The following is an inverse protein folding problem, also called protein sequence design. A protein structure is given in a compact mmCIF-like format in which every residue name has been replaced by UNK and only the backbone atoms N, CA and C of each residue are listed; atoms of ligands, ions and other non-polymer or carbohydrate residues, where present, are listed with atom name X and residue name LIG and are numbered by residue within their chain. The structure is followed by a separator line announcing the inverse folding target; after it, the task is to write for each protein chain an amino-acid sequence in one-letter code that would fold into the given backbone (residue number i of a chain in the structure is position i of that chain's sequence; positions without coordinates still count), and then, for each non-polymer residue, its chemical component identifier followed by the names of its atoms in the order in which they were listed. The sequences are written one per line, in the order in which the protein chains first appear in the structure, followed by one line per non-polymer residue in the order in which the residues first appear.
data_IF_998561165134
#
_entry.id   IF_998561165134
#
_cell.length_a   1.000
_cell.length_b   1.000
_cell.length_c   1.000
_cell.angle_alpha   90.00
_cell.angle_beta   90.00
_cell.angle_gamma   90.00
#
_symmetry.space_group_name_H-M   'P 1'
#
loop_
_entity.id
_entity.type
_entity.pdbx_description
1 polymer ?
#
# COMPACT_ATOMS: atom_id res chain seq x y z
N UNK A 1 -10.20 -1.18 -23.18
CA UNK A 1 -10.96 -1.46 -22.99
C UNK A 1 -10.86 -1.93 -21.45
N UNK A 2 -9.70 -2.28 -20.93
CA UNK A 2 -9.16 -2.48 -19.31
C UNK A 2 -10.12 -1.46 -18.56
N UNK A 3 -9.84 -0.31 -18.58
CA UNK A 3 -9.96 0.42 -17.64
C UNK A 3 -12.21 0.88 -17.75
N UNK A 4 -12.44 0.59 -18.77
CA UNK A 4 -13.54 1.03 -18.39
C UNK A 4 -14.88 -0.22 -17.94
N UNK A 5 -13.75 -1.53 -18.13
CA UNK A 5 -14.49 -2.83 -17.38
C UNK A 5 -14.36 -2.81 -16.24
N UNK A 6 -13.21 -2.27 -15.81
CA UNK A 6 -13.29 -1.96 -13.94
C UNK A 6 -13.89 -0.75 -13.53
N UNK A 7 -14.23 0.26 -14.37
CA UNK A 7 -15.10 0.75 -14.04
C UNK A 7 -16.45 0.23 -13.70
N UNK A 8 -16.94 -0.55 -14.69
CA UNK A 8 -18.63 -1.10 -14.36
C UNK A 8 -18.40 -2.12 -13.72
N UNK A 9 -17.10 -2.23 -13.47
CA UNK A 9 -17.02 -3.44 -11.69
C UNK A 9 -16.83 -2.61 -10.53
N UNK A 10 -16.96 -1.39 -10.56
CA UNK A 10 -16.27 -0.74 -9.48
C UNK A 10 -18.08 -0.07 -9.20
N UNK A 11 -18.48 0.44 -10.31
CA UNK A 11 -19.89 0.48 -10.39
C UNK A 11 -21.05 -0.35 -9.25
N UNK A 12 -21.07 -1.75 -10.05
CA UNK A 12 -21.50 -2.90 -9.56
C UNK A 12 -21.09 -3.24 -7.80
N UNK A 13 -20.07 -2.74 -7.67
CA UNK A 13 -20.01 -2.64 -6.16
C UNK A 13 -19.93 -1.43 -5.43
N UNK A 14 -20.51 -0.61 -5.93
CA UNK A 14 -21.46 0.74 -5.22
C UNK A 14 -22.45 0.63 -4.88
N UNK A 15 -23.11 0.00 -6.20
CA UNK A 15 -24.62 -0.38 -5.71
C UNK A 15 -24.96 -1.35 -4.63
N UNK A 16 -23.69 -2.60 -5.05
CA UNK A 16 -23.73 -3.52 -4.43
C UNK A 16 -23.80 -2.84 -2.43
N UNK A 17 -22.80 -1.65 -2.53
CA UNK A 17 -22.59 -1.48 -0.89
C UNK A 17 -23.52 -0.45 -0.40
N UNK A 18 -24.27 0.01 -1.46
CA UNK A 18 -25.59 0.86 -0.92
C UNK A 18 -26.73 -0.26 -0.80
N UNK A 19 -26.43 -1.03 -1.27
CA UNK A 19 -27.73 -2.49 -0.93
C UNK A 19 -27.23 -3.01 0.55
N UNK A 20 -25.99 -3.25 0.90
CA UNK A 20 -25.83 -4.02 1.82
C UNK A 20 -26.21 -2.81 3.31
N UNK A 21 -26.05 -1.43 2.85
CA UNK A 21 -27.20 -0.65 4.34
C UNK A 21 -28.41 -0.87 4.19
N UNK A 22 -29.06 -0.95 3.03
CA UNK A 22 -30.55 -1.59 3.42
C UNK A 22 -30.61 -2.93 3.70
N UNK A 23 -30.06 -3.85 3.23
CA UNK A 23 -30.12 -5.36 4.10
C UNK A 23 -29.88 -5.12 5.45
N UNK A 24 -29.06 -4.65 6.18
CA UNK A 24 -28.82 -4.10 7.39
C UNK A 24 -29.34 -3.49 8.08
N UNK A 25 -30.19 -2.39 7.79
CA UNK A 25 -31.69 -1.79 7.71
C UNK A 25 -32.85 -2.33 7.83
N UNK A 26 -33.09 -3.38 6.88
CA UNK A 26 -34.19 -3.91 6.99
C UNK A 26 -34.42 -5.15 7.57
N UNK A 27 -33.50 -5.47 8.53
CA UNK A 27 -33.53 -6.62 9.51
C UNK A 27 -34.47 -6.30 10.26
N UNK A 28 -35.05 -5.04 10.79
CA UNK A 28 -35.69 -4.39 11.62
C UNK A 28 -36.99 -4.08 10.95
N UNK A 29 -37.49 -4.51 9.46
CA UNK A 29 -38.34 -4.08 9.20
C UNK A 29 -39.30 -5.46 8.82
N UNK A 30 -40.47 -5.67 9.31
CA UNK A 30 -41.20 -6.88 8.95
C UNK A 30 -42.11 -6.97 6.78
N UNK A 31 -40.50 -6.87 6.03
CA UNK A 31 -40.77 -6.87 4.38
C UNK A 31 -41.82 -8.36 4.76
N UNK A 32 -42.24 -8.79 3.62
CA UNK A 32 -43.03 -10.23 2.86
C UNK A 32 -41.83 -10.72 2.06
N UNK A 33 -40.75 -10.35 1.87
CA UNK A 33 -39.82 -10.90 0.96
C UNK A 33 -38.91 -11.69 1.88
N UNK A 34 -38.88 -12.94 1.38
CA UNK A 34 -37.39 -13.97 2.25
C UNK A 34 -36.02 -13.40 2.19
N UNK A 35 -35.82 -12.56 3.51
CA UNK A 35 -34.60 -12.20 3.52
C UNK A 35 -33.50 -13.02 3.39
N UNK A 36 -33.30 -14.64 3.75
CA UNK A 36 -32.27 -15.31 3.27
C UNK A 36 -32.04 -15.33 2.03
N UNK A 37 -33.15 -15.19 0.97
CA UNK A 37 -33.23 -15.26 -0.57
C UNK A 37 -31.83 -14.51 -1.28
N UNK A 38 -32.82 -12.64 -0.29
CA UNK A 38 -31.66 -11.75 -0.70
C UNK A 38 -29.91 -11.59 -0.77
N UNK A 39 -30.12 -11.99 0.79
CA UNK A 39 -28.80 -12.26 1.15
C UNK A 39 -28.27 -12.92 0.90
N UNK A 40 -28.76 -14.12 0.14
CA UNK A 40 -27.97 -15.53 -0.89
C UNK A 40 -27.46 -14.66 -2.31
N UNK A 41 -28.46 -13.88 -3.25
CA UNK A 41 -27.89 -12.99 -4.44
C UNK A 41 -27.01 -12.16 -3.81
N UNK A 42 -27.28 -11.10 -2.99
CA UNK A 42 -26.20 -10.35 -2.70
C UNK A 42 -24.94 -10.94 -2.29
N UNK A 43 -25.03 -11.96 -1.69
CA UNK A 43 -22.96 -12.70 -1.36
C UNK A 43 -23.10 -13.32 -2.59
N UNK A 44 -24.01 -14.08 -3.59
CA UNK A 44 -22.97 -14.25 -4.81
C UNK A 44 -22.89 -13.20 -5.80
N UNK A 45 -23.52 -12.25 -5.97
CA UNK A 45 -23.01 -10.93 -6.42
C UNK A 45 -21.34 -10.42 -6.06
N UNK A 46 -21.36 -10.37 -4.92
CA UNK A 46 -20.37 -10.30 -4.47
C UNK A 46 -19.15 -11.02 -4.78
N UNK A 47 -19.47 -12.30 -4.52
CA UNK A 47 -18.29 -13.57 -5.05
C UNK A 47 -18.40 -13.33 -6.82
N UNK A 48 -19.23 -12.87 -7.38
CA UNK A 48 -19.08 -12.77 -8.96
C UNK A 48 -18.21 -11.90 -9.13
N UNK A 49 -17.94 -10.56 -8.49
CA UNK A 49 -17.50 -9.85 -8.79
C UNK A 49 -15.98 -9.95 -8.43
N UNK A 50 -15.30 -10.56 -7.04
CA UNK A 50 -14.12 -11.12 -6.52
C UNK A 50 -13.69 -11.80 -7.87
N UNK A 51 -14.38 -12.98 -8.48
CA UNK A 51 -14.25 -13.64 -9.18
C UNK A 51 -13.53 -12.68 -10.55
N UNK A 52 -14.32 -11.78 -11.11
CA UNK A 52 -13.87 -11.13 -12.09
C UNK A 52 -12.75 -10.27 -11.86
N UNK A 53 -12.76 -9.63 -10.67
CA UNK A 53 -11.64 -9.28 -10.76
C UNK A 53 -10.16 -9.66 -10.44
N UNK A 54 -10.31 -11.20 -10.11
CA UNK A 54 -9.62 -12.00 -9.94
C UNK A 54 -8.80 -12.58 -11.42
N UNK A 55 -9.70 -12.62 -12.26
CA UNK A 55 -9.36 -13.26 -13.10
C UNK A 55 -8.86 -11.98 -14.48
N UNK A 56 -8.93 -10.76 -13.93
CA UNK A 56 -8.56 -9.35 -14.42
C UNK A 56 -6.87 -8.96 -14.48
N UNK A 57 -6.84 -9.23 -13.21
CA UNK A 57 -5.83 -8.86 -12.35
C UNK A 57 -4.25 -8.76 -12.58
N UNK A 58 -3.94 -10.06 -13.58
CA UNK A 58 -2.46 -10.10 -14.57
C UNK A 58 -2.53 -9.17 -15.32
N UNK A 59 -3.47 -9.11 -15.84
CA UNK A 59 -3.85 -7.78 -17.18
C UNK A 59 -3.73 -6.56 -16.78
N UNK A 60 -4.10 -6.14 -15.30
CA UNK A 60 -4.05 -4.80 -14.79
C UNK A 60 -2.65 -4.93 -14.17
N UNK A 61 -1.96 -5.31 -13.90
CA UNK A 61 -0.75 -5.58 -13.38
C UNK A 61 0.24 -5.37 -13.93
N UNK A 62 -0.11 -6.45 -15.71
CA UNK A 62 1.16 -5.72 -16.51
C UNK A 62 1.15 -4.53 -16.97
N UNK A 63 -0.39 -4.01 -17.83
CA UNK A 63 -0.92 -2.79 -17.58
C UNK A 63 -0.02 -1.39 -17.21
N UNK A 64 -0.47 -1.89 -15.72
CA UNK A 64 0.03 -0.72 -14.69
C UNK A 64 1.66 -0.71 -14.34
N UNK A 65 2.54 -1.51 -15.11
CA UNK A 65 3.82 -1.76 -14.54
C UNK A 65 4.45 -1.53 -15.89
N UNK A 66 3.93 -1.81 -16.74
CA UNK A 66 4.38 -1.71 -18.08
C UNK A 66 5.00 -0.46 -18.39
N UNK A 67 6.88 -0.49 -18.93
CA UNK A 67 7.49 0.82 -19.51
C UNK A 67 7.12 1.31 -20.22
N UNK A 68 6.36 2.75 -20.00
CA UNK A 68 5.73 3.74 -21.05
C UNK A 68 7.33 4.28 -21.48
N UNK A 69 7.59 4.61 -23.30
CA UNK A 69 8.33 5.90 -22.95
C UNK A 69 7.21 6.60 -22.98
N UNK A 70 7.68 8.25 -22.23
CA UNK A 70 6.50 9.28 -22.33
C UNK A 70 6.78 9.66 -23.63
N UNK A 71 5.68 10.05 -24.51
CA UNK A 71 5.39 10.66 -25.53
C UNK A 71 6.34 11.73 -25.81
N UNK A 72 7.29 11.06 -26.78
CA UNK A 72 8.14 12.67 -27.40
C UNK A 72 7.40 13.77 -27.07
N UNK A 73 8.26 15.38 -26.67
CA UNK A 73 7.63 16.47 -26.05
C UNK A 73 7.10 16.79 -27.40
N UNK A 74 7.47 16.34 -28.31
CA UNK A 74 7.35 17.33 -29.57
C UNK A 74 5.76 16.68 -30.40
N UNK A 75 4.95 15.66 -29.36
CA UNK A 75 3.71 14.68 -30.08
C UNK A 75 2.60 15.19 -28.94
N UNK A 76 2.29 15.98 -29.03
CA UNK A 76 1.09 16.51 -27.89
C UNK A 76 -0.26 15.58 -27.42
N UNK A 77 -0.31 14.85 -28.28
CA UNK A 77 -1.85 14.15 -28.23
C UNK A 77 -1.66 12.83 -27.28
N UNK A 78 -0.99 12.16 -27.11
CA UNK A 78 -0.90 10.90 -26.62
C UNK A 78 -1.21 11.61 -24.99
N UNK A 79 -2.20 10.37 -24.51
CA UNK A 79 -2.97 10.36 -23.00
C UNK A 79 -2.51 9.16 -22.27
N UNK A 80 -2.03 9.01 -21.31
CA UNK A 80 -1.74 7.58 -20.44
C UNK A 80 -2.60 7.20 -19.76
N UNK A 81 -3.09 5.89 -20.77
CA UNK A 81 -4.52 5.63 -20.26
C UNK A 81 -4.23 4.46 -18.48
N UNK A 82 -2.56 4.39 -17.94
CA UNK A 82 -2.63 4.09 -16.94
C UNK A 82 -3.18 4.12 -15.62
N UNK A 83 -3.30 5.59 -15.25
CA UNK A 83 -3.68 6.58 -13.88
C UNK A 83 -4.87 5.44 -14.14
N UNK A 84 -6.25 6.01 -14.77
CA UNK A 84 -7.25 5.95 -15.01
C UNK A 84 -7.66 4.41 -14.67
N UNK A 85 -7.00 3.23 -15.41
CA UNK A 85 -7.17 2.06 -15.20
C UNK A 85 -6.36 1.87 -13.38
N UNK A 86 -5.47 2.77 -12.58
CA UNK A 86 -5.42 1.94 -11.64
C UNK A 86 -6.34 2.60 -10.54
N UNK A 87 -6.76 3.93 -10.86
CA UNK A 87 -7.68 4.50 -10.10
C UNK A 87 -9.01 3.76 -10.17
N UNK A 88 -9.07 3.45 -11.12
CA UNK A 88 -10.61 2.24 -11.02
C UNK A 88 -10.26 1.13 -10.53
N UNK A 89 -9.16 0.25 -10.32
CA UNK A 89 -8.77 -0.46 -10.20
C UNK A 89 -8.66 -0.42 -8.18
N UNK A 90 -7.99 0.47 -7.48
CA UNK A 90 -7.95 0.77 -6.26
C UNK A 90 -9.03 0.98 -6.11
N UNK A 91 -10.15 1.84 -6.22
CA UNK A 91 -11.53 2.60 -6.21
C UNK A 91 -12.36 0.53 -5.94
N UNK A 92 -12.00 -0.15 -7.02
CA UNK A 92 -12.79 -1.64 -6.96
C UNK A 92 -12.34 -2.35 -5.87
N UNK A 93 -10.93 -2.50 -5.69
CA UNK A 93 -10.59 -3.23 -4.35
C UNK A 93 -11.35 -2.61 -2.64
N UNK A 94 -10.67 -0.99 -2.83
CA UNK A 94 -11.59 -0.63 -1.76
C UNK A 94 -13.01 -0.65 -1.67
N UNK A 95 -13.91 -0.34 -2.91
CA UNK A 95 -14.97 -1.36 -2.41
C UNK A 95 -15.53 -2.19 -2.05
N UNK A 96 -15.22 -3.49 -2.32
CA UNK A 96 -14.85 -4.41 -1.50
C UNK A 96 -14.45 -4.68 0.05
N UNK A 97 -12.87 -4.32 0.17
CA UNK A 97 -12.58 -4.08 1.56
C UNK A 97 -13.74 -3.11 2.48
N UNK A 98 -14.20 -2.38 1.67
CA UNK A 98 -15.92 -1.42 2.98
C UNK A 98 -16.82 -2.56 2.97
N UNK A 99 -17.37 -3.23 2.11
CA UNK A 99 -18.56 -3.97 2.38
C UNK A 99 -17.91 -5.14 3.17
N UNK A 100 -16.36 -5.66 2.87
CA UNK A 100 -16.00 -6.74 3.75
C UNK A 100 -16.21 -6.23 5.38
N UNK A 101 -15.85 -5.24 5.62
CA UNK A 101 -15.49 -4.79 6.87
C UNK A 101 -17.52 -4.03 7.58
N UNK A 102 -17.71 -3.39 6.68
CA UNK A 102 -19.60 -3.26 6.82
C UNK A 102 -20.46 -4.60 7.30
N UNK A 103 -19.74 -5.95 6.78
CA UNK A 103 -20.76 -7.39 6.77
C UNK A 103 -19.27 -7.92 7.89
N UNK A 104 -18.75 -7.27 8.80
CA UNK A 104 -17.88 -8.52 9.52
C UNK A 104 -18.40 -9.38 10.30
N UNK A 105 -19.72 -8.69 10.31
CA UNK A 105 -21.22 -10.17 10.67
C UNK A 105 -21.45 -11.14 10.10
N UNK A 106 -20.93 -11.21 8.90
CA UNK A 106 -21.07 -11.94 7.78
C UNK A 106 -19.75 -12.79 7.12
N UNK A 107 -19.23 -13.87 7.80
CA UNK A 107 -18.09 -14.47 7.75
C UNK A 107 -17.51 -14.77 6.22
N UNK A 108 -18.49 -15.03 5.43
CA UNK A 108 -18.36 -15.62 4.41
C UNK A 108 -17.44 -14.41 3.39
N UNK A 109 -16.83 -13.60 2.91
CA UNK A 109 -16.05 -13.04 2.50
C UNK A 109 -14.97 -12.58 3.26
N UNK A 110 -14.96 -12.82 4.18
CA UNK A 110 -13.54 -13.46 5.19
C UNK A 110 -13.15 -14.85 5.03
N UNK A 111 -13.52 -15.88 4.05
CA UNK A 111 -13.30 -16.61 4.20
C UNK A 111 -12.80 -17.46 2.95
N UNK A 112 -13.14 -16.24 1.80
CA UNK A 112 -12.90 -16.62 0.20
C UNK A 112 -10.56 -16.17 0.41
N UNK A 113 -10.57 -17.00 0.03
CA UNK A 113 -9.29 -17.21 -0.46
C UNK A 113 -8.79 -16.57 -1.44
N UNK A 114 -9.77 -16.32 -2.58
CA UNK A 114 -9.56 -15.29 -3.35
C UNK A 114 -9.70 -13.77 -3.46
N UNK A 115 -10.64 -13.41 -2.28
CA UNK A 115 -10.73 -12.09 -2.22
C UNK A 115 -9.19 -11.67 -1.70
N UNK A 116 -8.56 -12.74 -0.61
CA UNK A 116 -7.24 -12.32 0.23
C UNK A 116 -6.21 -12.11 -0.85
N UNK A 117 -6.69 -13.38 -1.40
CA UNK A 117 -4.99 -12.99 -2.57
C UNK A 117 -5.04 -11.88 -3.50
N UNK A 118 -7.05 -11.63 -3.71
CA UNK A 118 -6.48 -10.42 -4.74
C UNK A 118 -5.82 -9.04 -3.46
N UNK A 119 -6.40 -8.81 -2.68
CA UNK A 119 -5.89 -7.74 -1.83
C UNK A 119 -4.56 -7.51 -1.58
N UNK A 120 -3.81 -8.81 -1.07
CA UNK A 120 -2.25 -8.88 -1.02
C UNK A 120 -1.63 -8.89 -2.25
N UNK A 121 -1.74 -9.60 -3.60
CA UNK A 121 -1.38 -8.68 -4.97
C UNK A 121 -1.51 -7.95 -5.21
N UNK A 122 -2.64 -6.68 -4.96
CA UNK A 122 -2.78 -5.67 -5.20
C UNK A 122 -2.20 -4.63 -3.78
N UNK A 123 -1.84 -4.86 -2.88
CA UNK A 123 -0.87 -4.50 -2.21
C UNK A 123 0.49 -4.77 -2.74
N UNK A 124 1.06 -5.98 -3.40
CA UNK A 124 2.57 -5.87 -3.77
C UNK A 124 2.38 -5.23 -5.00
N UNK A 125 1.39 -4.79 -5.94
CA UNK A 125 1.20 -3.89 -6.78
C UNK A 125 1.82 -2.83 -6.72
N UNK A 126 0.95 -2.14 -5.66
CA UNK A 126 1.27 -0.79 -5.10
C UNK A 126 2.59 -0.27 -4.57
N UNK A 127 3.26 -1.68 -4.35
CA UNK A 127 4.89 -1.51 -4.01
C UNK A 127 5.75 -1.61 -4.95
N UNK A 128 5.53 -2.20 -5.74
CA UNK A 128 6.34 -2.26 -7.36
C UNK A 128 6.07 -1.17 -7.88
N UNK A 129 4.67 -0.35 -7.99
CA UNK A 129 4.43 1.37 -8.87
C UNK A 129 5.30 2.16 -7.74
N UNK A 130 5.63 2.17 -6.68
CA UNK A 130 6.48 2.93 -5.98
C UNK A 130 7.70 2.63 -5.92
N UNK A 131 8.19 1.53 -6.02
CA UNK A 131 9.59 1.25 -6.47
C UNK A 131 9.58 1.40 -7.98
N UNK A 132 9.38 1.07 -8.82
CA UNK A 132 9.61 1.86 -10.38
C UNK A 132 9.40 3.73 -10.57
N UNK A 133 9.31 4.25 -9.62
CA UNK A 133 9.88 5.49 -9.66
C UNK A 133 11.11 5.41 -9.22
N UNK A 134 11.52 6.25 -10.64
CA UNK A 134 13.01 6.83 -10.41
C UNK A 134 12.96 8.18 -9.33
N UNK A 135 13.78 7.78 -8.23
CA UNK A 135 14.07 9.08 -6.97
C UNK A 135 15.09 10.03 -8.10
N UNK A 136 14.49 11.22 -7.76
CA UNK A 136 15.49 12.72 -8.56
C UNK A 136 16.71 12.44 -7.83
N UNK A 137 17.72 12.67 -8.56
CA UNK A 137 19.59 12.31 -8.41
C UNK A 137 19.77 11.34 -7.83
N UNK A 138 19.34 9.90 -8.29
CA UNK A 138 19.89 8.90 -8.02
C UNK A 138 20.32 8.66 -9.10
N UNK A 139 22.27 8.56 -8.64
CA UNK A 139 23.28 8.44 -9.74
C UNK A 139 23.21 6.90 -10.25
N UNK A 140 23.03 6.52 -11.72
CA UNK A 140 23.27 4.92 -12.23
C UNK A 140 24.55 5.26 -12.12
N UNK A 141 25.23 4.56 -10.83
CA UNK A 141 26.57 3.98 -10.85
C UNK A 141 26.72 2.59 -11.95
N UNK A 142 26.99 3.30 -13.35
CA UNK A 142 27.11 2.42 -14.31
C UNK A 142 29.02 2.04 -14.03
N UNK A 143 28.77 0.73 -13.62
CA UNK A 143 30.13 -0.13 -13.29
C UNK A 143 31.61 0.53 -14.46
N UNK A 144 30.87 0.82 -15.62
CA UNK A 144 32.06 0.87 -16.63
C UNK A 144 32.09 2.68 -17.09
N UNK A 145 31.88 3.79 -16.17
CA UNK A 145 32.28 5.04 -16.44
C UNK A 145 31.61 5.94 -17.50
N UNK A 146 31.07 5.30 -18.41
CA UNK A 146 30.47 5.80 -19.56
C UNK A 146 28.59 7.03 -18.32
N UNK A 147 29.12 7.71 -17.82
CA UNK A 147 27.87 8.88 -17.54
C UNK A 147 27.20 9.28 -18.73
N UNK A 148 26.32 8.51 -19.25
CA UNK A 148 25.50 8.71 -19.83
C UNK A 148 24.71 9.96 -19.19
N UNK A 149 24.76 11.05 -19.79
CA UNK A 149 24.13 12.18 -20.23
C UNK A 149 22.40 11.97 -20.87
N UNK A 150 22.42 10.98 -21.55
CA UNK A 150 21.37 10.33 -22.07
C UNK A 150 20.87 9.20 -21.43
N UNK A 151 19.76 9.33 -21.23
CA UNK A 151 18.34 9.94 -20.76
C UNK A 151 17.84 10.28 -19.82
N UNK A 152 17.60 11.13 -19.52
CA UNK A 152 16.67 11.70 -18.80
C UNK A 152 14.87 10.92 -18.89
N UNK A 153 14.73 10.93 -20.71
CA UNK A 153 13.27 10.32 -20.24
C UNK A 153 13.00 8.88 -20.43
N UNK A 154 14.00 8.36 -20.32
CA UNK A 154 13.16 6.69 -19.69
C UNK A 154 12.54 7.16 -17.88
N UNK A 155 11.46 7.52 -17.98
CA UNK A 155 10.33 7.51 -16.82
C UNK A 155 10.03 5.57 -16.98
N UNK A 156 10.55 5.35 -15.92
CA UNK A 156 9.76 3.50 -16.12
C UNK A 156 8.72 3.52 -14.76
N UNK A 157 7.23 3.40 -15.32
CA UNK A 157 6.73 3.28 -14.73
C UNK A 157 5.71 4.34 -15.17
N UNK A 158 4.16 4.61 -14.66
CA UNK A 158 3.40 5.82 -14.86
C UNK A 158 3.40 6.78 -13.78
N UNK A 159 3.01 7.93 -14.17
CA UNK A 159 3.05 9.01 -13.41
C UNK A 159 2.35 8.97 -11.80
N UNK A 160 2.12 9.45 -10.66
CA UNK A 160 1.78 9.02 -9.53
C UNK A 160 1.47 10.56 -9.01
N UNK A 161 1.24 11.41 -9.92
CA UNK A 161 0.61 12.67 -9.34
C UNK A 161 -0.75 12.93 -10.32
N UNK A 162 -1.93 12.22 -9.26
CA UNK A 162 -3.25 12.30 -10.04
C UNK A 162 -4.16 11.66 -8.98
N UNK A 163 -5.18 11.39 -9.32
CA UNK A 163 -6.58 10.70 -8.85
C UNK A 163 -6.04 9.43 -8.23
N UNK A 164 -5.01 8.68 -8.88
CA UNK A 164 -4.97 7.19 -9.18
C UNK A 164 -4.23 7.00 -7.72
N UNK A 165 -3.43 8.03 -7.35
CA UNK A 165 -2.44 8.01 -6.37
C UNK A 165 -3.34 8.32 -4.81
N UNK A 166 -4.57 8.97 -5.19
CA UNK A 166 -5.02 9.08 -3.84
C UNK A 166 -6.14 7.65 -3.37
N UNK A 167 -6.39 7.40 -4.77
CA UNK A 167 -7.44 5.69 -4.74
C UNK A 167 -6.08 4.33 -4.42
N UNK A 168 -5.34 5.02 -5.11
CA UNK A 168 -3.95 4.10 -4.16
C UNK A 168 -3.69 3.92 -2.70
N UNK A 169 -3.56 5.17 -2.13
CA UNK A 169 -3.64 5.55 -0.51
C UNK A 169 -4.70 4.96 0.45
N UNK A 170 -6.10 5.73 -0.17
CA UNK A 170 -6.92 5.04 0.51
C UNK A 170 -7.64 3.66 0.55
N UNK A 171 -7.26 2.62 -0.64
CA UNK A 171 -6.80 1.44 -0.58
C UNK A 171 -5.96 0.73 0.45
N UNK A 172 -4.75 1.43 0.50
CA UNK A 172 -3.15 1.26 1.01
C UNK A 172 -4.06 1.24 2.75
N UNK A 173 -4.79 1.88 3.27
CA UNK A 173 -5.05 2.55 4.58
C UNK A 173 -6.36 1.61 4.92
N UNK A 174 -7.55 0.90 4.15
CA UNK A 174 -8.27 0.24 4.32
C UNK A 174 -8.00 -1.52 4.67
N UNK A 175 -6.42 -1.61 3.55
CA UNK A 175 -6.21 -2.96 3.26
C UNK A 175 -5.47 -3.52 4.45
N UNK A 176 -4.92 -2.11 5.22
CA UNK A 176 -4.07 -2.73 6.15
C UNK A 176 -4.99 -2.18 7.24
N UNK A 177 -5.87 -1.38 7.68
CA UNK A 177 -6.73 -1.39 8.58
C UNK A 177 -8.12 -2.70 9.18
N UNK A 178 -7.82 -3.56 8.02
CA UNK A 178 -8.81 -4.19 8.41
C UNK A 178 -7.88 -5.60 9.13
N UNK A 179 -7.80 -6.27 10.48
CA UNK A 179 -7.50 -7.18 10.91
C UNK A 179 -8.02 -8.59 9.92
N UNK A 180 -7.43 -8.80 8.99
CA UNK A 180 -7.30 -9.39 8.02
C UNK A 180 -6.84 -11.20 8.51
N UNK A 181 -7.17 -12.26 9.15
CA UNK A 181 -7.08 -13.17 9.50
C UNK A 181 -8.11 -13.97 8.34
N UNK A 182 -7.69 -14.27 7.40
CA UNK A 182 -8.11 -15.00 6.59
C UNK A 182 -8.25 -16.89 7.55
N UNK A 183 -9.22 -17.36 6.56
CA UNK A 183 -8.97 -18.94 6.59
C UNK A 183 -7.81 -19.44 6.53
N UNK A 184 -7.45 -19.94 8.05
CA UNK A 184 -6.10 -20.46 8.14
C UNK A 184 -5.39 -19.29 8.96
N UNK A 185 -5.92 -18.41 9.21
CA UNK A 185 -4.91 -17.37 10.39
C UNK A 185 -3.83 -16.59 9.66
N UNK A 186 -3.94 -17.01 8.37
CA UNK A 186 -2.41 -16.44 7.57
C UNK A 186 -2.87 -14.55 7.65
N UNK A 187 -1.94 -14.10 8.49
CA UNK A 187 -1.70 -12.45 7.74
C UNK A 187 -1.61 -11.68 6.18
N UNK A 188 -2.28 -10.44 6.09
CA UNK A 188 -2.13 -10.06 5.11
C UNK A 188 -0.71 -9.57 4.32
N UNK A 189 -0.07 -9.56 5.79
CA UNK A 189 1.49 -9.62 5.49
C UNK A 189 2.52 -10.56 4.89
N UNK A 190 1.83 -11.54 5.07
CA UNK A 190 2.62 -12.85 5.17
C UNK A 190 1.93 -13.54 3.68
N UNK A 191 0.91 -12.98 2.98
CA UNK A 191 0.90 -13.19 1.72
C UNK A 191 1.48 -12.18 1.22
N UNK A 192 1.68 -10.74 0.83
CA UNK A 192 2.39 -10.02 0.26
C UNK A 192 4.27 -10.35 0.39
N UNK A 193 4.66 -11.13 1.73
CA UNK A 193 5.70 -11.55 1.60
C UNK A 193 5.76 -12.44 0.64
N UNK A 194 5.10 -13.46 0.51
CA UNK A 194 4.77 -15.04 -0.55
C UNK A 194 5.32 -14.72 -1.97
N UNK A 195 4.35 -13.07 -2.15
CA UNK A 195 4.22 -12.76 -3.69
C UNK A 195 5.48 -12.51 -4.49
N UNK A 196 6.71 -11.71 -3.10
CA UNK A 196 7.66 -11.42 -3.40
C UNK A 196 8.97 -12.01 -3.63
N UNK A 197 8.72 -13.23 -2.48
CA UNK A 197 9.51 -14.38 -2.31
C UNK A 197 9.76 -15.20 -3.93
N UNK A 198 8.69 -15.46 -4.16
CA UNK A 198 8.59 -16.01 -5.42
C UNK A 198 9.38 -15.77 -6.47
N UNK A 199 10.09 -14.25 -6.77
CA UNK A 199 10.78 -13.77 -7.52
C UNK A 199 12.10 -13.14 -7.79
N UNK A 200 12.04 -12.22 -6.25
CA UNK A 200 13.01 -11.87 -5.55
C UNK A 200 13.90 -12.09 -4.68
N UNK A 201 15.10 -11.94 -4.28
CA UNK A 201 15.27 -12.29 -2.67
C UNK A 201 15.67 -10.91 -1.99
N UNK A 202 15.94 -10.73 -0.92
CA UNK A 202 15.83 -9.98 0.21
C UNK A 202 16.81 -10.20 1.16
N UNK A 203 17.10 -9.43 2.11
CA UNK A 203 17.83 -9.15 3.52
C UNK A 203 18.92 -8.24 3.71
N UNK A 204 19.80 -8.36 4.88
CA UNK A 204 20.23 -7.51 5.03
C UNK A 204 21.76 -6.96 5.41
N UNK A 205 22.36 -6.49 5.77
CA UNK A 205 23.81 -6.28 5.18
C UNK A 205 24.86 -6.42 6.62
N UNK A 206 23.89 -7.24 7.40
CA UNK A 206 24.48 -7.16 9.49
C UNK A 206 25.39 -8.66 8.93
N UNK A 207 26.71 -8.04 8.65
CA UNK A 207 28.35 -9.06 8.52
C UNK A 207 28.35 -10.50 8.21
N UNK A 208 29.18 -10.71 7.18
CA UNK A 208 30.08 -11.61 6.91
C UNK A 208 29.54 -13.04 7.10
N UNK A 209 28.46 -13.23 7.26
CA UNK A 209 28.35 -14.81 7.63
C UNK A 209 26.98 -14.73 6.32
N UNK A 210 26.81 -15.42 5.57
CA UNK A 210 25.90 -16.03 4.58
C UNK A 210 25.09 -16.98 5.41
N UNK A 211 24.76 -16.65 6.61
CA UNK A 211 23.58 -17.13 6.80
C UNK A 211 21.91 -16.58 6.03
N UNK A 212 21.22 -17.03 5.98
CA UNK A 212 19.86 -16.92 5.20
C UNK A 212 19.34 -16.27 6.72
N UNK A 213 19.75 -15.70 7.52
CA UNK A 213 18.90 -15.33 8.48
C UNK A 213 17.54 -15.26 7.94
N UNK A 214 16.45 -16.13 8.30
CA UNK A 214 14.70 -16.14 7.61
C UNK A 214 14.21 -15.42 8.21
N UNK A 215 13.90 -14.06 7.46
CA UNK A 215 12.91 -13.04 8.47
C UNK A 215 11.87 -13.57 7.99
N UNK A 216 11.20 -13.30 9.48
CA UNK A 216 9.61 -13.51 9.69
C UNK A 216 8.79 -13.05 8.41
N UNK A 217 7.96 -13.88 7.45
CA UNK A 217 7.27 -13.18 6.39
C UNK A 217 6.58 -12.21 6.94
N UNK A 218 5.92 -12.13 8.12
CA UNK A 218 4.92 -11.15 8.77
C UNK A 218 5.76 -10.06 7.99
N UNK A 219 6.72 -9.76 9.32
CA UNK A 219 7.68 -8.84 9.76
C UNK A 219 8.38 -8.45 7.83
N UNK A 220 8.54 -9.35 7.10
CA UNK A 220 9.11 -9.58 5.67
C UNK A 220 7.95 -8.11 5.08
N UNK A 221 6.74 -8.86 4.82
CA UNK A 221 6.09 -7.79 4.28
C UNK A 221 5.65 -6.71 4.75
N UNK A 222 5.48 -6.36 6.06
CA UNK A 222 5.21 -5.12 6.52
C UNK A 222 6.71 -4.15 6.28
N UNK A 223 7.54 -4.63 6.26
CA UNK A 223 8.76 -3.97 5.96
C UNK A 223 8.80 -4.02 4.55
N UNK A 224 8.42 -4.26 3.27
CA UNK A 224 8.45 -4.28 2.07
C UNK A 224 7.68 -2.74 1.51
N UNK A 225 6.16 -2.84 2.59
CA UNK A 225 5.21 -1.88 2.37
C UNK A 225 5.97 -0.54 3.00
N UNK A 226 6.84 -0.62 4.02
CA UNK A 226 7.86 0.39 4.99
C UNK A 226 8.40 1.18 3.90
N UNK A 227 9.24 0.18 3.30
CA UNK A 227 10.63 0.54 2.43
C UNK A 227 9.83 1.36 0.71
N UNK A 228 8.67 0.85 1.01
CA UNK A 228 8.17 1.03 -0.12
C UNK A 228 7.37 2.49 -0.13
N UNK A 229 6.91 2.87 1.06
CA UNK A 229 6.46 4.23 1.63
C UNK A 229 7.51 5.00 1.91
N UNK A 230 8.94 4.66 2.32
CA UNK A 230 9.64 5.76 2.48
C UNK A 230 10.42 6.33 0.97
N UNK A 231 10.48 5.39 0.19
CA UNK A 231 10.42 5.47 -0.98
C UNK A 231 9.70 6.65 -1.50
N UNK A 232 8.05 6.51 -1.33
CA UNK A 232 7.23 7.57 -1.62
C UNK A 232 7.71 8.63 -1.07
N UNK A 233 8.20 8.71 0.14
CA UNK A 233 8.10 10.58 1.12
C UNK A 233 9.50 10.63 0.32
N UNK A 234 10.52 10.20 -0.01
CA UNK A 234 11.47 10.28 -0.51
C UNK A 234 11.60 11.22 -2.29
N UNK A 235 10.30 11.12 -2.94
CA UNK A 235 10.14 11.78 -4.07
C UNK A 235 9.33 10.81 -4.78
N UNK A 236 8.88 9.62 -4.73
CA UNK A 236 8.40 8.86 -5.14
C UNK A 236 7.35 9.16 -5.40
N UNK A 237 6.20 10.11 -4.16
CA UNK A 237 4.93 10.64 -4.03
C UNK A 237 4.71 12.08 -4.48
N UNK A 238 3.80 12.64 -4.78
CA UNK A 238 3.38 13.64 -4.79
C UNK A 238 3.56 14.69 -3.65
N UNK A 239 3.45 15.85 -3.02
CA UNK A 239 3.65 16.24 -1.74
C UNK A 239 2.31 16.23 -1.22
N UNK A 240 1.27 16.59 -1.91
CA UNK A 240 0.05 15.94 -0.83
C UNK A 240 -0.37 14.60 -0.44
N UNK A 241 0.26 13.32 -1.39
CA UNK A 241 -0.03 12.10 -1.13
C UNK A 241 0.92 11.97 0.03
N UNK A 242 2.29 12.49 0.49
CA UNK A 242 3.21 12.15 1.46
C UNK A 242 2.17 12.77 2.62
N UNK A 243 1.09 13.74 2.70
CA UNK A 243 0.14 14.12 3.85
C UNK A 243 -0.48 13.08 4.35
N UNK A 244 -0.93 11.89 3.59
CA UNK A 244 -1.82 11.02 3.60
C UNK A 244 -1.12 9.35 4.29
N UNK A 245 -0.11 9.64 3.92
CA UNK A 245 0.65 8.42 4.21
C UNK A 245 0.72 8.09 5.98
N UNK A 246 0.87 8.97 6.77
CA UNK A 246 -0.14 8.48 8.25
C UNK A 246 -0.99 7.75 8.41
N UNK A 247 -1.87 7.77 7.68
CA UNK A 247 -3.01 7.05 7.81
C UNK A 247 -2.79 6.09 7.37
N UNK A 248 -1.85 5.57 6.51
CA UNK A 248 -1.66 4.12 6.05
C UNK A 248 -0.58 3.38 7.17
N UNK A 249 0.55 4.18 7.65
CA UNK A 249 1.05 3.62 9.05
C UNK A 249 0.06 3.25 10.18
N UNK A 250 -1.16 3.97 10.28
CA UNK A 250 -1.56 4.11 11.76
C UNK A 250 -2.11 2.83 11.36
N UNK A 251 -3.30 2.84 9.92
CA UNK A 251 -4.32 1.37 9.58
C UNK A 251 -2.96 0.14 9.83
N UNK A 252 -1.83 0.42 9.58
CA UNK A 252 -0.90 -1.23 9.89
C UNK A 252 -0.48 -0.90 11.31
N UNK A 253 -0.42 0.01 12.00
CA UNK A 253 -0.27 -0.26 13.23
C UNK A 253 -1.30 -0.66 13.92
N UNK A 254 -2.76 -0.19 13.96
CA UNK A 254 -3.95 -0.96 13.90
C UNK A 254 -4.45 -2.35 13.57
N UNK A 255 -4.36 -2.33 12.30
CA UNK A 255 -4.75 -3.49 12.11
C UNK A 255 -3.98 -4.85 11.90
N UNK A 256 -2.26 -4.60 11.82
CA UNK A 256 -1.97 -5.14 11.48
C UNK A 256 -0.57 -6.22 12.44
N UNK A 257 -0.04 -4.78 13.65
CA UNK A 257 0.52 -4.71 14.74
C UNK A 257 -0.12 -5.17 15.89
N UNK A 258 -1.19 -5.12 15.46
CA UNK A 258 -2.09 -5.38 17.10
C UNK A 258 -1.97 -4.19 18.05
N UNK A 259 -1.84 -3.09 17.38
CA UNK A 259 -1.25 -2.02 18.91
C UNK A 259 -0.05 -2.29 18.99
N UNK A 260 0.67 -3.10 18.75
CA UNK A 260 2.28 -3.70 19.26
C UNK A 260 3.63 -2.71 18.91
N UNK A 261 3.51 -1.80 19.85
CA UNK A 261 4.44 -0.88 19.08
C UNK A 261 6.17 -1.50 18.70
N UNK A 262 6.56 -2.64 19.78
CA UNK A 262 7.70 -3.28 18.98
C UNK A 262 7.90 -4.02 17.99
N UNK A 263 6.62 -4.57 17.71
CA UNK A 263 6.57 -5.39 16.11
C UNK A 263 6.31 -3.90 14.99
N UNK A 264 5.45 -2.87 15.32
CA UNK A 264 5.99 -1.67 14.57
C UNK A 264 6.99 -1.17 14.21
N UNK A 265 8.38 -0.96 15.19
CA UNK A 265 9.00 0.06 14.97
C UNK A 265 10.38 -1.25 14.35
N UNK A 266 9.98 -2.15 14.58
CA UNK A 266 10.96 -4.02 14.25
C UNK A 266 10.81 -3.77 12.42
N UNK A 267 9.72 -3.70 11.84
CA UNK A 267 8.86 -3.20 10.43
C UNK A 267 9.19 -2.30 10.10
N UNK A 268 9.38 -0.79 10.26
CA UNK A 268 9.87 0.50 10.38
C UNK A 268 11.62 -0.21 10.33
N UNK A 269 12.14 -1.01 10.89
CA UNK A 269 13.49 -0.99 11.26
C UNK A 269 14.19 -2.00 10.08
N UNK A 270 13.13 -2.62 9.61
CA UNK A 270 13.65 -3.98 8.98
C UNK A 270 13.70 -3.46 7.26
N UNK A 271 12.29 -2.21 7.27
CA UNK A 271 12.18 -1.54 6.22
C UNK A 271 13.01 -0.03 5.47
N UNK A 272 13.80 0.08 6.82
CA UNK A 272 14.61 1.03 6.74
C UNK A 272 16.13 0.41 6.08
N UNK A 273 16.50 -0.85 6.35
CA UNK A 273 17.86 -1.51 5.72
C UNK A 273 17.85 -2.92 4.78
N UNK A 274 16.17 -3.68 4.32
CA UNK A 274 15.31 -4.06 3.62
C UNK A 274 16.53 -3.80 2.15
N UNK A 275 17.05 -4.95 1.45
CA UNK A 275 18.08 -4.81 0.35
C UNK A 275 17.37 -5.70 -0.41
N UNK A 276 17.56 -5.52 -1.78
CA UNK A 276 17.84 -6.58 -2.70
C UNK A 276 18.89 -6.73 -3.23
N UNK A 277 18.74 -8.28 -3.24
CA UNK A 277 20.27 -9.38 -3.49
C UNK A 277 19.83 -9.69 -5.01
N UNK A 278 18.55 -9.52 -5.56
CA UNK A 278 18.14 -10.34 -7.01
C UNK A 278 17.04 -11.02 -7.08
N UNK A 279 17.13 -11.76 -8.10
CA UNK A 279 15.58 -12.68 -8.89
C UNK A 279 16.31 -14.17 -8.34
N UNK A 280 15.04 -14.38 -8.00
CA UNK A 280 15.19 -16.10 -7.53
C UNK A 280 15.38 -16.58 -8.89
N UNK A 281 16.61 -16.80 -9.48
CA UNK A 281 17.04 -17.74 -10.73
C UNK A 281 16.93 -19.09 -10.31
N UNK A 282 16.49 -20.34 -11.12
CA UNK A 282 16.33 -21.60 -10.75
C UNK A 282 17.66 -21.81 -11.38
N UNK A 283 17.78 -21.27 -12.19
CA UNK A 283 19.24 -21.34 -13.20
C UNK A 283 20.26 -20.63 -13.00
N UNK A 284 21.24 -21.10 -12.42
CA UNK A 284 22.70 -21.57 -12.10
C UNK A 284 23.53 -20.15 -13.04
N UNK A 285 23.73 -20.85 -13.94
CA UNK A 285 24.43 -20.14 -15.07
C UNK A 285 23.89 -18.81 -15.23
N UNK A 286 23.00 -18.34 -14.94
CA UNK A 286 22.88 -17.13 -15.38
C UNK A 286 22.03 -16.34 -14.48
N UNK A 287 23.21 -16.12 -13.07
CA UNK A 287 22.97 -15.41 -12.12
C UNK A 287 23.60 -14.26 -12.10
N UNK A 288 24.07 -13.89 -13.87
CA UNK A 288 24.95 -12.32 -13.70
C UNK A 288 23.75 -11.47 -14.48
N UNK A 289 21.99 -11.39 -14.72
CA UNK A 289 21.03 -11.24 -14.94
C UNK A 289 21.39 -9.88 -13.91
N UNK A 290 21.26 -8.49 -14.34
CA UNK A 290 21.06 -7.59 -13.37
C UNK A 290 19.61 -7.76 -12.95
N UNK A 291 19.06 -7.89 -11.84
CA UNK A 291 17.67 -7.88 -11.18
C UNK A 291 17.70 -7.29 -10.51
N UNK A 292 16.62 -6.56 -11.63
CA UNK A 292 15.84 -5.03 -10.84
C UNK A 292 14.63 -5.40 -10.61
N UNK A 293 13.88 -4.65 -9.00
CA UNK A 293 12.95 -4.58 -8.45
C UNK A 293 12.36 -3.30 -8.92
N UNK A 294 11.52 -2.84 -10.27
CA UNK A 294 11.04 -1.56 -10.68
C UNK A 294 12.57 -0.67 -10.93
N UNK A 295 12.45 -0.12 -10.52
CA UNK A 295 13.70 0.95 -10.91
C UNK A 295 15.12 0.87 -9.35
N UNK A 296 14.69 0.09 -8.99
CA UNK A 296 16.06 -0.16 -7.87
C UNK A 296 17.21 -1.92 -8.02
N UNK A 297 18.31 -1.25 -8.40
CA UNK A 297 19.04 -2.52 -8.83
C UNK A 297 19.45 -3.32 -6.99
N UNK A 298 20.25 -4.78 -7.90
CA UNK A 298 20.43 -5.79 -6.79
C UNK A 298 21.38 -4.88 -5.76
N UNK A 299 21.34 -5.34 -4.85
CA UNK A 299 22.94 -4.69 -3.94
C UNK A 299 22.40 -3.80 -3.38
N UNK A 300 21.36 -2.73 -3.85
CA UNK A 300 20.52 -1.27 -3.40
C UNK A 300 19.53 -1.99 -2.49
N UNK A 301 19.38 -0.68 -1.18
CA UNK A 301 17.78 -0.65 -0.26
C UNK A 301 16.97 -0.52 -0.67
N UNK A 302 16.08 -0.63 -0.17
CA UNK A 302 14.32 -0.29 -0.90
C UNK A 302 13.66 0.95 -0.82
N UNK A 303 14.70 1.51 0.83
CA UNK A 303 14.11 2.71 1.60
C UNK A 303 13.97 4.04 0.91
N UNK A 304 15.00 4.30 -0.62
CA UNK A 304 15.14 5.06 -0.90
C UNK A 304 16.33 6.11 -0.31
N UNK A 305 17.01 6.94 -1.19
CA UNK A 305 18.08 8.29 -0.73
C UNK A 305 18.21 8.66 0.50
N UNK A 306 16.99 8.92 1.08
CA UNK A 306 16.89 9.71 2.79
C UNK A 306 17.33 8.93 3.84
N UNK A 307 16.49 7.68 3.48
CA UNK A 307 16.77 6.71 5.01
C UNK A 307 17.88 5.89 4.42
N UNK A 308 18.37 5.41 3.64
CA UNK A 308 19.59 5.26 3.33
C UNK A 308 20.70 5.44 3.55
N UNK A 309 20.97 7.03 3.51
CA UNK A 309 21.74 8.14 3.53
C UNK A 309 21.83 8.18 5.26
N UNK A 310 20.90 8.04 6.19
CA UNK A 310 20.58 8.12 7.62
C UNK A 310 21.94 7.33 8.17
N UNK A 311 23.00 7.92 9.37
CA UNK A 311 23.63 7.24 10.08
C UNK A 311 22.56 6.19 10.72
N UNK A 312 23.49 5.20 11.16
CA UNK A 312 22.35 4.10 12.20
C UNK A 312 21.96 4.92 13.32
N UNK A 313 23.00 5.92 14.08
CA UNK A 313 22.79 6.87 14.98
C UNK A 313 21.11 7.33 14.76
N UNK A 314 21.16 8.18 13.35
CA UNK A 314 20.06 9.05 13.60
C UNK A 314 18.06 7.97 13.10
N UNK A 315 19.00 6.70 12.35
CA UNK A 315 17.51 5.53 12.28
C UNK A 315 17.58 5.20 13.68
N UNK A 316 18.19 4.74 14.34
CA UNK A 316 17.69 4.73 16.07
C UNK A 316 16.96 5.65 17.12
N UNK A 317 17.43 6.44 16.40
CA UNK A 317 17.04 7.77 17.12
C UNK A 317 15.36 8.66 16.42
N UNK A 318 14.99 8.36 15.17
CA UNK A 318 14.31 7.73 14.48
C UNK A 318 12.71 7.02 15.22
N UNK A 319 13.51 5.57 15.55
CA UNK A 319 12.31 4.61 15.72
C UNK A 319 12.36 4.67 17.14
N UNK A 320 13.30 5.22 17.97
CA UNK A 320 13.22 5.56 19.31
C UNK A 320 12.22 6.67 19.56
N UNK A 321 12.12 7.62 19.38
CA UNK A 321 10.70 8.63 19.09
C UNK A 321 9.83 8.07 18.25
N UNK A 322 9.53 7.39 17.77
CA UNK A 322 8.41 6.67 16.78
C UNK A 322 7.76 5.98 18.47
N UNK A 323 8.75 5.08 18.42
CA UNK A 323 8.34 4.24 20.03
C UNK A 323 7.39 4.72 20.93
N UNK A 324 8.37 5.62 21.44
CA UNK A 324 7.74 6.72 22.49
C UNK A 324 6.53 7.31 22.40
N UNK A 325 6.60 7.76 21.49
CA UNK A 325 5.03 8.50 20.70
C UNK A 325 3.97 7.63 20.70
N UNK A 326 3.76 6.13 19.64
CA UNK A 326 3.17 5.50 20.05
C UNK A 326 2.67 4.80 21.28
N UNK A 327 3.80 4.58 22.00
CA UNK A 327 3.58 3.85 23.48
C UNK A 327 3.05 4.90 24.41
N UNK A 328 3.06 6.19 24.13
CA UNK A 328 2.58 7.20 24.75
C UNK A 328 1.13 7.42 25.16
N UNK A 329 0.46 7.18 23.80
CA UNK A 329 -0.97 7.19 23.39
C UNK A 329 -1.52 5.74 23.75
N UNK A 330 -0.81 4.79 24.09
CA UNK A 330 -1.69 3.50 24.46
C UNK A 330 -2.15 3.08 25.81
N UNK A 331 -0.84 3.94 27.02
CA UNK A 331 -1.00 4.32 27.98
C UNK A 331 -2.12 4.68 28.09
N UNK A 332 -2.19 6.55 27.34
CA UNK A 332 -3.34 7.36 28.22
C UNK A 332 -4.68 6.21 27.74
N UNK A 333 -5.06 5.77 26.59
CA UNK A 333 -6.56 4.97 26.44
C UNK A 333 -6.67 3.71 26.86
N UNK A 334 -5.31 3.19 27.65
CA UNK A 334 -6.41 2.30 29.06
C UNK A 334 -6.45 2.84 29.78
N UNK A 335 -5.80 4.11 30.29
CA UNK A 335 -6.52 4.67 31.65
C UNK A 335 -8.14 5.16 31.75
N UNK A 336 -8.33 5.22 30.53
CA UNK A 336 -9.80 6.32 30.68
C UNK A 336 -11.03 5.11 30.72
N UNK A 337 -10.42 4.25 30.23
CA UNK A 337 -11.50 2.97 30.12
C UNK A 337 -11.91 2.72 31.29
N UNK A 338 -11.46 2.69 32.63
CA UNK A 338 -11.48 2.28 33.87
C UNK A 338 -12.63 3.20 34.67
N UNK A 339 -13.15 4.32 34.15
CA UNK A 339 -14.07 4.76 34.54
C UNK A 339 -15.47 4.45 34.55
N UNK A 340 -16.07 3.54 33.05
CA UNK A 340 -17.59 3.36 32.84
C UNK A 340 -17.47 1.99 32.40
N UNK A 341 -17.90 1.18 33.00
CA UNK A 341 -18.41 -0.29 32.62
C UNK A 341 -19.81 -0.09 32.82
N UNK A 342 -20.52 0.28 31.27
CA UNK A 342 -21.84 0.01 30.84
C UNK A 342 -21.59 -0.95 29.80
N UNK A 343 -21.15 -2.08 29.44
CA UNK A 343 -21.63 -2.95 28.18
C UNK A 343 -21.92 -2.35 26.79
N UNK A 344 -20.99 -1.31 26.00
CA UNK A 344 -20.98 -1.13 24.61
C UNK A 344 -19.44 -1.51 24.00
N UNK A 345 -19.48 -3.10 23.88
CA UNK A 345 -18.11 -3.32 23.49
C UNK A 345 -18.64 -4.47 22.38
N UNK A 346 -18.03 -3.91 21.33
CA UNK A 346 -17.48 -4.56 19.90
C UNK A 346 -18.49 -4.13 18.80
N UNK A 347 -17.88 -3.41 18.10
CA UNK A 347 -18.91 -2.67 16.74
C UNK A 347 -18.72 -1.29 16.91
N UNK A 348 -17.64 -0.44 16.38
CA UNK A 348 -17.33 0.63 15.96
C UNK A 348 -15.93 1.10 15.90
N UNK A 349 -15.12 0.50 14.83
CA UNK A 349 -13.81 0.45 14.75
C UNK A 349 -13.70 1.13 12.92
N UNK A 350 -14.54 2.02 12.28
CA UNK A 350 -14.58 1.93 11.15
C UNK A 350 -13.91 3.11 10.07
N UNK A 351 -12.90 3.62 10.41
CA UNK A 351 -11.48 3.97 9.78
C UNK A 351 -10.57 4.38 10.73
N UNK A 352 -9.62 3.99 10.96
CA UNK A 352 -8.64 4.07 11.78
C UNK A 352 -8.96 5.25 12.76
N UNK A 353 -9.40 5.14 13.68
CA UNK A 353 -9.96 6.02 14.65
C UNK A 353 -8.72 6.71 15.19
N UNK A 354 -8.61 7.88 15.08
CA UNK A 354 -8.54 9.07 15.52
C UNK A 354 -8.17 9.79 16.89
N UNK A 355 -8.15 8.32 17.86
CA UNK A 355 -7.97 8.10 18.98
C UNK A 355 -6.95 9.15 19.45
N UNK A 356 -6.18 9.34 18.45
CA UNK A 356 -5.33 10.67 18.62
C UNK A 356 -4.05 11.15 17.27
N UNK A 357 -5.03 12.20 17.08
CA UNK A 357 -4.71 12.74 15.52
C UNK A 357 -3.52 13.22 15.94
N UNK A 358 -2.96 13.74 16.24
CA UNK A 358 -1.88 14.76 16.90
C UNK A 358 -0.69 14.06 16.93
N UNK A 359 -1.08 12.37 17.83
CA UNK A 359 0.05 11.35 17.62
C UNK A 359 0.55 11.09 16.41
N UNK A 360 -0.37 10.98 15.25
CA UNK A 360 -0.27 10.89 13.74
C UNK A 360 0.45 12.13 12.80
N UNK A 361 0.05 13.38 13.48
CA UNK A 361 0.61 14.46 13.14
C UNK A 361 1.52 14.57 13.34
N UNK A 362 2.15 14.01 14.93
CA UNK A 362 3.59 14.29 14.96
C UNK A 362 4.60 13.23 14.30
N UNK A 363 4.18 11.75 14.53
CA UNK A 363 4.84 10.65 13.85
C UNK A 363 5.05 11.34 11.99
N UNK A 364 4.29 12.43 11.54
CA UNK A 364 4.51 13.01 10.03
C UNK A 364 5.83 13.77 10.12
N UNK A 365 6.17 14.33 11.19
CA UNK A 365 6.82 15.50 11.38
C UNK A 365 8.36 14.58 11.73
N UNK A 366 8.06 13.42 12.16
CA UNK A 366 9.46 12.52 12.57
C UNK A 366 9.56 12.19 10.84
N UNK A 367 8.91 11.39 10.40
CA UNK A 367 8.52 10.53 8.82
C UNK A 367 9.46 11.92 7.92
N UNK A 368 8.71 12.83 7.46
CA UNK A 368 9.72 14.13 7.13
C UNK A 368 10.61 14.10 7.26
N UNK A 369 11.08 14.37 8.59
CA UNK A 369 12.57 14.74 8.81
C UNK A 369 13.72 13.47 8.41
N UNK A 370 13.50 12.19 8.66
CA UNK A 370 14.00 11.42 8.07
C UNK A 370 14.23 11.29 6.73
N UNK A 371 12.81 11.38 6.41
CA UNK A 371 13.11 11.16 4.39
C UNK A 371 13.70 12.22 3.55
N UNK A 372 13.86 13.46 4.31
CA UNK A 372 14.51 14.56 3.68
C UNK A 372 14.04 15.94 3.33
N UNK A 373 12.80 16.17 4.16
CA UNK A 373 11.70 16.87 4.05
C UNK A 373 12.09 18.37 5.55
N UNK A 374 13.29 19.13 4.62
CA UNK A 374 13.56 20.10 5.16
C UNK A 374 12.72 21.21 4.88
N UNK A 375 11.80 22.02 6.14
CA UNK A 375 11.10 23.43 5.86
C UNK A 375 12.21 24.46 5.34
N UNK A 376 11.70 25.03 4.41
CA UNK A 376 12.30 26.77 4.33
C UNK A 376 11.55 26.84 2.77
N UNK A 377 11.61 26.53 1.66
CA UNK A 377 10.74 26.78 0.41
C UNK A 377 10.21 25.64 -0.49
N UNK A 378 10.34 24.42 0.02
CA UNK A 378 9.55 22.67 -0.78
C UNK A 378 8.24 23.55 -1.10
N UNK A 379 7.66 23.13 -2.46
CA UNK A 379 6.68 23.53 -3.14
C UNK A 379 5.18 22.25 -2.22
N UNK A 380 5.41 21.72 -1.57
CA UNK A 380 4.68 21.30 -0.83
C UNK A 380 3.33 22.33 -0.13
N UNK A 381 2.80 22.90 -0.79
CA UNK A 381 2.56 23.71 -1.19
C UNK A 381 1.11 23.97 -2.49
N UNK A 382 1.80 22.84 -3.32
CA UNK A 382 1.03 22.61 -4.52
C UNK A 382 -0.18 22.05 -3.98
N UNK A 383 -1.71 22.53 -4.04
CA UNK A 383 -2.79 21.62 -4.55
C UNK A 383 -2.35 20.88 -5.39
N UNK A 384 -3.05 19.62 -5.70
CA UNK A 384 -3.21 18.77 -7.17
C UNK A 384 -3.62 20.41 -7.99
N UNK A 385 -2.70 19.87 -9.13
CA UNK A 385 -3.35 20.60 -10.41
C UNK A 385 -3.94 20.26 -10.80
N UNK A 386 -5.38 20.87 -11.21
CA UNK A 386 -6.98 20.60 -11.86
C UNK A 386 -5.93 20.10 -13.26
N UNK A 387 -5.93 18.38 -13.83
CA UNK A 387 -5.40 18.56 -14.90
C UNK A 387 -6.62 18.56 -16.23
N UNK A 388 -5.74 18.47 -17.34
CA UNK A 388 -7.07 18.93 -18.32
C UNK A 388 -8.09 17.51 -18.38
N UNK A 389 -8.00 16.76 -17.66
CA UNK A 389 -8.71 15.22 -17.60
C UNK A 389 -10.18 15.65 -16.50
N UNK A 390 -9.83 16.20 -15.46
CA UNK A 390 -10.61 16.83 -14.67
C UNK A 390 -11.70 18.09 -15.24
N UNK A 391 -11.33 18.75 -16.38
CA UNK A 391 -12.54 19.22 -17.10
C UNK A 391 -13.07 19.27 -17.79
N UNK A 392 -12.64 17.93 -18.78
CA UNK A 392 -13.75 17.35 -19.87
C UNK A 392 -14.57 16.32 -19.15
N UNK A 393 -14.40 16.02 -17.50
CA UNK A 393 -15.38 15.04 -16.71
C UNK A 393 -16.35 15.84 -16.05
N UNK A 394 -16.37 16.78 -16.17
CA UNK A 394 -17.96 18.11 -15.75
C UNK A 394 -18.33 18.52 -17.09
#
# INVERSE_FOLDING_TARGET
SAGAFVMVVHDILEDLRESADELLGQQQKTSTDDPQHQRTIFIQSISGCVQLLHQCKDLIRAVLTHPNPEPDVNNSDYTDPRPTIAEAWFFSISSLLSIDKELTNFFLIQQDATFHQLVSETIALVVQLLCLKRLPKEKISTQNGICEKHNETFQIGMSLDGPQTLAMMMFLELALGIPVVGSGGESILRRVSHEFELTLKFGFEDGERGGESSINADLLGGALISSALYRGTSGGLPPWAVEDIPGVYSAMFHGVCQQNPQSFCEILRVGSNLRLFGAVSSDKNNASASAWFGAIPAGKKLAGRYIENMSSKAKETFLTKTRDLITFTTASANMDNNSDKTNKQICNSVLCDSNNPDVWRQFKVLLKAACGGKKKSTCYNLKPQVTNWECDRI
#
